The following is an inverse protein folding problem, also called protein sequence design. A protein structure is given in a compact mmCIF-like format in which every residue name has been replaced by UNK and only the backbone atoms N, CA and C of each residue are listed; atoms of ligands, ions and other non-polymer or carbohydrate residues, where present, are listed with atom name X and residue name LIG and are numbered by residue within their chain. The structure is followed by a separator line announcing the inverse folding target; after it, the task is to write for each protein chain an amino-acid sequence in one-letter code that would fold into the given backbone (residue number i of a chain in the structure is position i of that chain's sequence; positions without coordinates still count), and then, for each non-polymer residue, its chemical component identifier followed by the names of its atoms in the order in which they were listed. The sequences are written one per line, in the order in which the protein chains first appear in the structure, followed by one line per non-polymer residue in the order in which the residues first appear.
data_IF_527898164311
#
_entry.id   IF_527898164311
#
_cell.length_a   1.000
_cell.length_b   1.000
_cell.length_c   1.000
_cell.angle_alpha   90.00
_cell.angle_beta   90.00
_cell.angle_gamma   90.00
#
_symmetry.space_group_name_H-M   'P 1'
#
loop_
_entity.id
_entity.type
_entity.pdbx_description
1 polymer ?
#
# COMPACT_ATOMS: atom_id res chain seq x y z
N UNK A 1 9.03 37.32 6.41
CA UNK A 1 9.65 35.99 5.87
C UNK A 1 9.79 35.11 7.09
N UNK A 2 8.64 35.36 7.72
CA UNK A 2 9.05 34.47 8.85
C UNK A 2 7.07 33.71 8.82
N UNK A 3 6.58 33.87 8.16
CA UNK A 3 5.28 33.65 7.61
C UNK A 3 4.65 32.39 7.79
N UNK A 4 5.63 31.31 7.60
CA UNK A 4 4.85 29.87 7.64
C UNK A 4 5.33 29.20 8.81
N UNK A 5 5.99 29.75 9.59
CA UNK A 5 6.11 28.96 11.25
C UNK A 5 4.90 28.85 11.56
N UNK A 6 3.76 29.86 12.31
CA UNK A 6 2.81 29.41 12.83
C UNK A 6 2.20 28.17 12.16
N UNK A 7 1.87 27.89 11.08
CA UNK A 7 1.18 26.82 10.67
C UNK A 7 2.02 25.79 10.82
N UNK A 8 3.22 25.07 10.58
CA UNK A 8 4.41 24.44 11.53
C UNK A 8 4.10 24.12 12.95
N UNK A 9 3.88 25.28 13.69
CA UNK A 9 3.14 25.09 15.24
C UNK A 9 1.61 24.70 14.76
N UNK A 10 0.88 24.93 14.67
CA UNK A 10 -0.65 24.14 14.43
C UNK A 10 -0.30 22.95 14.25
N UNK A 11 0.22 22.50 12.98
CA UNK A 11 0.00 21.06 12.87
C UNK A 11 0.88 20.48 14.14
N UNK A 12 2.08 20.76 14.42
CA UNK A 12 2.67 19.82 15.82
C UNK A 12 1.12 20.16 16.94
N UNK A 13 0.71 21.45 17.10
CA UNK A 13 -0.17 20.98 18.15
C UNK A 13 -1.15 20.26 17.81
N UNK A 14 -1.75 20.57 16.58
CA UNK A 14 -3.06 19.67 16.07
C UNK A 14 -2.62 18.06 15.91
N UNK A 15 -1.08 17.49 16.01
CA UNK A 15 -0.86 16.19 16.06
C UNK A 15 -1.21 16.05 17.42
N UNK A 16 -0.43 16.15 18.58
CA UNK A 16 -0.01 16.08 20.10
C UNK A 16 -1.55 16.26 20.75
N UNK A 17 -3.03 17.38 20.10
CA UNK A 17 -3.78 17.64 20.90
C UNK A 17 -5.40 16.33 20.10
N UNK A 18 -5.19 16.01 18.92
CA UNK A 18 -5.55 14.99 17.92
C UNK A 18 -5.21 13.88 17.67
N UNK A 19 -4.76 13.72 16.45
CA UNK A 19 -4.18 12.47 15.53
C UNK A 19 -3.77 13.63 14.39
N UNK A 20 -2.73 12.24 13.85
CA UNK A 20 -1.76 12.78 12.42
C UNK A 20 -3.12 12.72 11.48
N UNK A 21 -3.98 12.08 11.57
CA UNK A 21 -4.94 12.30 10.97
C UNK A 21 -5.66 13.39 10.80
N UNK A 22 -6.04 13.96 11.86
CA UNK A 22 -6.40 15.02 11.65
C UNK A 22 -5.52 16.19 11.25
N UNK A 23 -4.36 16.28 11.38
CA UNK A 23 -3.42 16.84 11.45
C UNK A 23 -2.74 16.78 9.81
N UNK A 24 -3.17 16.27 9.02
CA UNK A 24 -3.39 15.21 7.42
C UNK A 24 -4.55 16.47 7.32
N UNK A 25 -5.71 16.67 7.93
CA UNK A 25 -6.73 17.47 7.52
C UNK A 25 -6.70 18.66 7.15
N UNK A 26 -5.82 19.44 8.09
CA UNK A 26 -5.73 20.60 8.62
C UNK A 26 -4.79 21.11 7.35
N UNK A 27 -3.40 20.54 7.06
CA UNK A 27 -2.27 20.62 6.32
C UNK A 27 -3.64 20.47 5.10
N UNK A 28 -4.12 20.05 4.68
CA UNK A 28 -4.61 20.47 3.00
C UNK A 28 -6.00 21.27 3.29
N UNK A 29 -6.51 21.22 4.43
CA UNK A 29 -7.44 22.84 4.51
C UNK A 29 -6.41 24.11 4.26
N UNK A 30 -5.17 24.18 4.96
CA UNK A 30 -4.60 25.06 4.99
C UNK A 30 -3.73 25.23 3.71
N UNK A 31 -3.99 24.55 2.54
CA UNK A 31 -3.29 24.06 0.98
C UNK A 31 -4.67 24.82 0.34
N UNK A 32 -6.02 24.61 0.72
CA UNK A 32 -7.10 24.83 0.12
C UNK A 32 -7.55 26.35 0.27
N UNK A 33 -7.23 26.86 1.57
CA UNK A 33 -7.33 28.21 1.95
C UNK A 33 -6.65 29.17 0.87
N UNK A 34 -5.20 28.89 0.33
CA UNK A 34 -3.92 29.03 0.34
C UNK A 34 -3.14 30.24 1.36
N UNK A 35 -3.51 29.59 2.64
CA UNK A 35 -2.67 30.51 3.43
C UNK A 35 -1.30 30.51 3.61
N UNK A 36 -0.62 29.33 3.12
CA UNK A 36 0.87 28.67 3.19
C UNK A 36 1.66 29.53 1.95
N UNK A 37 2.91 30.18 2.34
CA UNK A 37 3.26 30.81 1.21
C UNK A 37 3.92 29.61 0.32
N UNK A 38 4.21 28.61 1.11
CA UNK A 38 5.85 27.57 0.97
C UNK A 38 5.30 26.33 1.55
N UNK A 39 4.51 25.35 0.69
CA UNK A 39 3.66 24.06 1.02
C UNK A 39 5.32 23.06 1.38
N UNK A 40 5.74 23.20 0.46
CA UNK A 40 7.31 22.21 0.29
C UNK A 40 7.63 22.24 1.94
N UNK A 41 8.12 23.47 2.16
CA UNK A 41 8.87 23.50 3.89
C UNK A 41 8.16 23.40 5.06
N UNK A 42 7.02 23.45 5.04
CA UNK A 42 6.04 23.18 6.12
C UNK A 42 5.36 22.09 5.65
N UNK A 43 5.36 20.93 4.53
CA UNK A 43 5.31 19.72 4.60
C UNK A 43 6.86 19.03 5.15
N UNK A 44 8.32 19.58 4.87
CA UNK A 44 9.35 18.69 4.86
C UNK A 44 9.65 18.94 6.40
N UNK A 45 8.98 20.16 7.18
CA UNK A 45 8.68 20.54 8.76
C UNK A 45 8.36 19.53 10.26
N UNK A 46 7.10 18.94 8.97
CA UNK A 46 5.68 18.46 9.85
C UNK A 46 5.71 16.77 9.46
N UNK A 47 6.48 16.41 8.00
CA UNK A 47 6.10 15.23 8.04
C UNK A 47 5.93 13.99 8.80
N UNK A 48 6.72 13.96 10.08
CA UNK A 48 7.10 13.10 10.53
C UNK A 48 5.37 13.25 11.73
N UNK A 49 4.95 14.29 11.73
CA UNK A 49 3.94 14.77 12.70
C UNK A 49 2.59 14.00 12.07
N UNK A 50 2.66 14.48 10.39
CA UNK A 50 1.43 13.93 9.58
C UNK A 50 1.55 12.51 9.30
N UNK A 51 2.93 11.67 9.52
CA UNK A 51 2.31 10.40 9.62
C UNK A 51 3.01 9.03 10.34
N UNK A 52 3.24 9.86 12.04
CA UNK A 52 2.72 8.74 13.28
C UNK A 52 1.66 7.82 13.06
N UNK A 53 0.91 7.99 12.89
CA UNK A 53 -0.67 6.94 12.75
C UNK A 53 -0.31 5.65 11.87
N UNK A 54 0.02 6.23 10.43
CA UNK A 54 -0.06 5.23 9.57
C UNK A 54 0.48 4.12 9.38
N UNK A 55 1.87 3.56 9.96
CA UNK A 55 2.17 2.39 9.79
C UNK A 55 1.30 1.68 10.79
N UNK A 56 0.91 1.90 12.39
CA UNK A 56 -0.59 1.73 13.38
C UNK A 56 -1.71 1.60 12.53
N UNK A 57 -1.86 2.03 11.28
CA UNK A 57 -3.51 1.92 10.54
C UNK A 57 -2.80 1.28 9.67
N UNK A 58 -2.17 0.87 9.38
CA UNK A 58 -1.76 0.24 8.23
C UNK A 58 -2.00 -1.57 8.82
N UNK A 59 -1.11 -1.84 9.80
CA UNK A 59 -0.93 -3.10 10.22
C UNK A 59 -2.31 -3.81 10.73
N UNK A 60 -3.29 -2.48 11.14
CA UNK A 60 -4.25 -2.76 11.70
C UNK A 60 -5.23 -3.30 10.64
N UNK A 61 -5.04 -2.30 9.44
CA UNK A 61 -5.71 -2.68 7.69
C UNK A 61 -5.90 -3.89 7.46
N UNK A 62 -4.65 -4.17 7.25
CA UNK A 62 -4.09 -5.35 6.54
C UNK A 62 -3.68 -7.01 7.65
N UNK A 63 -4.07 -6.31 8.86
CA UNK A 63 -3.99 -7.81 10.23
C UNK A 63 -2.70 -7.86 10.59
N UNK A 64 -1.42 -7.78 9.48
CA UNK A 64 -0.52 -8.07 9.76
C UNK A 64 0.89 -6.90 10.69
N UNK A 65 0.74 -7.79 12.17
CA UNK A 65 1.58 -6.81 13.27
C UNK A 65 2.88 -6.30 12.90
N UNK A 66 3.31 -7.65 11.97
CA UNK A 66 4.86 -7.42 11.78
C UNK A 66 5.01 -6.85 10.33
N UNK A 67 4.35 -6.35 10.05
CA UNK A 67 4.53 -4.91 8.40
C UNK A 67 5.20 -3.95 8.76
N UNK A 68 6.14 -3.77 7.60
CA UNK A 68 7.45 -2.95 8.09
C UNK A 68 6.46 -1.93 6.97
N UNK A 69 7.03 -0.80 6.95
CA UNK A 69 7.13 0.29 5.91
C UNK A 69 8.12 0.75 5.84
N UNK A 70 8.46 1.50 4.59
CA UNK A 70 9.30 2.28 4.44
C UNK A 70 9.51 4.02 4.21
N UNK A 71 10.27 4.49 5.32
CA UNK A 71 9.99 5.98 4.86
C UNK A 71 9.27 6.57 4.01
N UNK A 72 10.03 6.30 2.51
CA UNK A 72 9.06 6.88 1.41
C UNK A 72 7.68 6.88 1.22
N UNK A 73 7.38 5.02 1.56
CA UNK A 73 5.93 4.65 1.41
C UNK A 73 5.18 5.26 2.32
N UNK A 74 5.75 5.42 3.72
CA UNK A 74 4.84 6.01 4.84
C UNK A 74 4.72 7.43 4.22
N UNK A 75 5.70 8.31 3.65
CA UNK A 75 5.55 9.99 3.08
C UNK A 75 4.32 9.65 1.69
N UNK A 76 4.57 8.71 1.36
CA UNK A 76 3.56 8.57 0.16
C UNK A 76 1.97 8.23 0.38
N UNK A 77 1.79 7.38 1.54
CA UNK A 77 0.83 7.43 1.58
C UNK A 77 -0.26 8.48 2.62
N UNK A 78 1.01 9.29 3.30
CA UNK A 78 0.30 10.57 4.18
C UNK A 78 -0.19 11.63 2.72
N UNK A 79 1.15 11.79 1.45
CA UNK A 79 0.55 12.42 0.30
C UNK A 79 -0.43 12.09 -0.43
N UNK A 80 -1.10 10.18 -0.71
CA UNK A 80 -2.13 10.06 -0.71
C UNK A 80 -3.36 10.56 -0.19
N UNK A 81 -3.35 10.18 1.31
CA UNK A 81 -4.20 11.18 1.99
C UNK A 81 -4.77 12.53 1.79
N UNK A 82 -3.52 13.48 1.71
CA UNK A 82 -3.81 14.37 1.37
C UNK A 82 -4.66 15.16 0.28
N UNK A 83 -3.94 14.54 -0.91
CA UNK A 83 -4.56 14.45 -2.55
C UNK A 83 -5.43 14.33 -2.76
N UNK A 84 -6.26 12.85 -1.81
CA UNK A 84 -7.68 12.68 -1.62
C UNK A 84 -8.52 13.49 -1.29
N UNK A 85 -7.91 14.69 0.00
CA UNK A 85 -8.50 15.40 0.81
C UNK A 85 -8.46 17.00 -0.34
N UNK A 86 -7.54 17.18 -0.99
CA UNK A 86 -7.54 18.03 -2.38
C UNK A 86 -8.79 18.32 -3.32
N UNK A 87 -8.86 16.59 -3.69
CA UNK A 87 -9.61 16.72 -4.78
C UNK A 87 -11.28 16.48 -4.57
N UNK A 88 -11.30 16.52 -3.37
CA UNK A 88 -12.85 16.46 -2.79
C UNK A 88 -13.07 18.03 -2.72
N UNK A 89 -12.20 19.01 -3.02
CA UNK A 89 -12.40 20.16 -2.72
C UNK A 89 -12.02 21.13 -4.08
N UNK A 90 -11.66 20.43 -5.11
CA UNK A 90 -11.43 20.62 -6.72
C UNK A 90 -10.09 21.10 -6.57
N UNK A 91 -9.10 20.85 -5.92
CA UNK A 91 -7.47 20.85 -5.64
C UNK A 91 -6.72 19.96 -5.86
N UNK A 92 -5.53 19.44 -6.32
CA UNK A 92 -4.35 18.77 -6.43
C UNK A 92 -2.92 19.44 -5.60
N UNK A 93 -2.18 18.67 -5.50
CA UNK A 93 -0.66 18.78 -5.09
C UNK A 93 0.03 19.17 -6.23
N UNK A 94 -0.65 18.75 -7.79
CA UNK A 94 -0.20 19.71 -8.61
C UNK A 94 0.30 20.87 -9.17
N UNK A 95 -0.83 21.84 -7.74
CA UNK A 95 -0.56 23.44 -8.07
C UNK A 95 0.53 23.30 -7.25
N UNK A 96 1.17 23.16 -6.96
CA UNK A 96 2.52 23.42 -6.19
C UNK A 96 3.69 22.60 -6.96
N UNK A 97 4.48 22.83 -7.60
CA UNK A 97 5.57 22.22 -8.61
C UNK A 97 6.81 21.57 -7.61
N UNK A 98 6.61 22.28 -6.46
CA UNK A 98 8.09 21.84 -4.86
C UNK A 98 7.39 21.02 -4.43
N UNK A 99 6.05 20.82 -4.11
CA UNK A 99 5.57 19.89 -3.09
C UNK A 99 5.75 18.57 -3.88
N UNK A 100 6.51 17.01 -3.03
CA UNK A 100 6.28 15.70 -3.34
C UNK A 100 4.41 15.55 -3.72
N UNK A 101 4.82 15.02 -4.71
CA UNK A 101 3.58 14.58 -5.23
C UNK A 101 3.17 12.72 -4.59
N UNK A 102 2.13 11.70 -4.50
CA UNK A 102 2.36 10.82 -4.68
C UNK A 102 2.48 10.00 -5.88
N UNK A 103 3.29 8.84 -5.64
CA UNK A 103 3.84 7.91 -6.43
C UNK A 103 2.80 6.67 -6.52
N UNK A 104 2.37 6.37 -7.54
CA UNK A 104 1.49 5.15 -7.28
C UNK A 104 3.14 3.53 -7.77
N UNK A 105 3.28 2.77 -6.11
CA UNK A 105 3.97 2.40 -5.86
C UNK A 105 3.52 1.28 -6.21
N UNK A 106 2.17 1.23 -6.68
CA UNK A 106 1.23 -0.43 -6.88
C UNK A 106 0.48 -0.47 -5.06
N UNK A 107 -0.87 -0.83 -4.80
CA UNK A 107 -1.09 -1.52 -3.82
C UNK A 107 -0.54 -1.30 -2.29
N UNK A 108 -0.33 0.03 -1.86
CA UNK A 108 -0.22 -0.32 -0.68
C UNK A 108 -1.13 -1.61 0.34
N UNK A 109 -2.38 -0.99 -0.29
CA UNK A 109 -3.58 -1.83 0.08
C UNK A 109 -2.66 -3.38 -0.24
N UNK A 110 -2.32 -4.45 0.73
CA UNK A 110 -1.93 -5.56 0.32
C UNK A 110 -2.58 -6.51 0.57
N UNK A 111 -3.15 -6.88 -0.92
CA UNK A 111 -3.98 -8.19 -0.90
C UNK A 111 -3.47 -9.10 -0.72
N UNK A 112 -3.90 -9.23 0.86
CA UNK A 112 -4.00 -10.77 1.29
C UNK A 112 -3.01 -12.11 0.54
N UNK A 113 -4.21 -12.67 0.05
CA UNK A 113 -4.36 -13.47 -1.24
C UNK A 113 -3.18 -13.09 -2.24
N UNK A 114 -2.77 -12.00 -2.85
CA UNK A 114 -1.49 -11.94 -3.56
C UNK A 114 -0.98 -12.13 -2.86
N UNK A 115 -0.11 -11.23 -1.38
CA UNK A 115 0.94 -11.21 -0.76
C UNK A 115 0.84 -12.82 -0.07
N UNK A 116 0.37 -13.43 0.15
CA UNK A 116 0.18 -14.70 0.53
C UNK A 116 0.41 -15.75 -0.61
N UNK A 117 -0.03 -15.62 -2.04
CA UNK A 117 0.60 -16.34 -3.35
C UNK A 117 1.91 -15.95 -3.12
N UNK A 118 2.05 -14.88 -3.44
CA UNK A 118 3.95 -14.65 -3.67
C UNK A 118 4.76 -15.15 -2.50
N UNK A 119 4.47 -15.37 -1.09
CA UNK A 119 4.80 -15.76 0.06
C UNK A 119 4.89 -17.30 0.09
N UNK A 120 5.15 -18.34 -1.02
CA UNK A 120 5.26 -19.52 -0.60
C UNK A 120 6.91 -19.77 -0.70
N UNK A 121 7.31 -20.26 0.35
CA UNK A 121 8.16 -21.30 1.06
C UNK A 121 8.54 -22.34 -0.05
N UNK A 122 9.81 -21.76 -1.03
CA UNK A 122 10.16 -22.38 -2.38
C UNK A 122 10.56 -23.68 -1.86
N UNK A 123 11.18 -24.12 -0.57
CA UNK A 123 11.58 -25.47 0.29
C UNK A 123 10.21 -26.19 0.19
N UNK A 124 9.70 -25.30 1.12
CA UNK A 124 8.48 -26.12 1.46
C UNK A 124 7.38 -26.58 0.18
N UNK A 125 7.12 -25.97 -0.83
CA UNK A 125 6.89 -26.17 -1.87
C UNK A 125 7.63 -27.17 -2.81
N UNK A 126 8.78 -27.66 -2.70
CA UNK A 126 9.32 -28.45 -3.46
C UNK A 126 9.12 -29.96 -2.93
N UNK A 127 9.14 -29.91 -1.69
CA UNK A 127 9.06 -30.69 -0.11
C UNK A 127 7.44 -31.26 -0.41
N UNK A 128 6.28 -30.78 -0.55
CA UNK A 128 5.34 -31.09 -0.80
C UNK A 128 4.78 -31.74 -1.95
N UNK A 129 5.57 -30.84 -2.95
CA UNK A 129 5.18 -31.00 -4.45
C UNK A 129 6.13 -32.54 -4.84
N UNK A 130 7.44 -32.79 -4.36
CA UNK A 130 7.97 -34.40 -4.25
C UNK A 130 6.76 -35.44 -3.66
N UNK A 131 6.21 -34.95 -2.13
CA UNK A 131 5.33 -35.82 -1.92
C UNK A 131 3.80 -36.10 -2.57
N UNK A 132 3.42 -35.45 -3.07
CA UNK A 132 2.28 -35.15 -4.06
C UNK A 132 2.53 -36.04 -4.94
N UNK A 133 3.92 -35.80 -6.06
CA UNK A 133 4.22 -36.69 -7.11
C UNK A 133 4.35 -38.17 -6.60
N UNK A 134 4.92 -38.44 -5.67
CA UNK A 134 5.18 -39.93 -5.17
C UNK A 134 3.89 -40.74 -5.09
N UNK A 135 2.21 -39.60 -4.91
CA UNK A 135 1.33 -40.48 -4.59
C UNK A 135 0.57 -39.59 -5.79
N UNK A 136 0.91 -39.39 -7.06
CA UNK A 136 -0.30 -39.39 -8.46
C UNK A 136 -0.70 -40.48 -8.80
N UNK A 137 -1.48 -40.52 -9.67
CA UNK A 137 -1.91 -41.59 -10.83
C UNK A 137 -1.36 -40.98 -12.34
N UNK A 138 -1.52 -42.41 -13.25
CA UNK A 138 -1.06 -41.96 -14.38
C UNK A 138 -2.10 -41.01 -15.13
N UNK A 139 -3.35 -41.32 -14.99
CA UNK A 139 -4.34 -40.25 -15.16
C UNK A 139 -3.61 -38.69 -14.66
N UNK A 140 -3.53 -38.46 -13.33
CA UNK A 140 -3.41 -37.18 -13.09
C UNK A 140 -2.17 -36.60 -13.10
N UNK A 141 -1.39 -37.43 -13.49
CA UNK A 141 0.39 -37.25 -14.35
C UNK A 141 0.16 -36.72 -15.47
N UNK A 142 -0.35 -37.19 -16.33
CA UNK A 142 -1.33 -36.67 -17.73
C UNK A 142 -1.52 -35.42 -17.40
N UNK A 143 -2.42 -35.06 -17.20
CA UNK A 143 -3.25 -33.69 -16.94
C UNK A 143 -2.50 -32.57 -16.43
N UNK A 144 -1.38 -33.27 -14.78
CA UNK A 144 -0.77 -32.12 -15.03
C UNK A 144 0.66 -31.82 -15.68
N UNK A 145 1.39 -32.70 -16.51
CA UNK A 145 1.96 -32.48 -17.65
C UNK A 145 1.61 -31.80 -18.60
N UNK A 146 0.37 -31.77 -18.95
CA UNK A 146 -0.68 -31.11 -20.27
C UNK A 146 -0.49 -29.29 -19.68
N UNK A 147 -1.17 -29.54 -18.51
CA UNK A 147 -0.94 -27.88 -17.88
C UNK A 147 0.48 -26.82 -17.48
N UNK A 148 1.29 -27.80 -17.23
CA UNK A 148 2.85 -27.77 -16.98
C UNK A 148 3.31 -27.08 -18.38
N UNK A 149 3.17 -28.15 -19.24
CA UNK A 149 3.55 -27.86 -20.60
C UNK A 149 3.29 -26.77 -21.31
N UNK A 150 1.43 -26.29 -20.91
CA UNK A 150 1.09 -25.27 -21.30
C UNK A 150 1.53 -23.85 -20.88
N UNK A 151 1.69 -23.65 -20.01
CA UNK A 151 2.57 -22.19 -19.04
C UNK A 151 4.29 -22.45 -19.50
N UNK A 152 5.02 -23.64 -19.67
CA UNK A 152 5.57 -23.32 -20.00
C UNK A 152 5.89 -22.86 -21.54
N UNK A 153 4.94 -23.39 -22.10
CA UNK A 153 5.18 -22.47 -23.84
C UNK A 153 4.61 -21.07 -24.04
N UNK A 154 3.40 -20.88 -22.80
CA UNK A 154 2.80 -19.63 -23.12
C UNK A 154 1.61 -19.36 -23.90
N UNK A 155 1.23 -20.97 -24.46
CA UNK A 155 0.16 -21.47 -24.93
C UNK A 155 -1.71 -20.70 -24.50
N UNK A 156 -1.55 -20.51 -23.20
CA UNK A 156 -2.75 -20.91 -22.29
C UNK A 156 -3.11 -21.39 -23.00
N UNK A 157 -4.65 -21.94 -22.26
CA UNK A 157 -5.48 -22.74 -22.00
C UNK A 157 -6.63 -22.76 -20.45
N UNK A 158 -7.77 -23.16 -21.07
CA UNK A 158 -8.82 -23.71 -19.92
C UNK A 158 -9.04 -25.25 -19.36
N UNK A 159 -8.61 -25.61 -18.49
CA UNK A 159 -8.49 -27.12 -17.45
C UNK A 159 -10.00 -26.69 -16.46
N UNK A 160 -11.00 -27.94 -16.47
CA UNK A 160 -11.86 -28.11 -15.37
C UNK A 160 -10.90 -29.59 -14.09
N UNK A 161 -10.64 -28.76 -13.54
CA UNK A 161 -10.93 -29.81 -12.35
C UNK A 161 -11.59 -30.10 -11.21
N UNK A 162 -12.22 -31.14 -11.43
CA UNK A 162 -13.45 -32.10 -10.83
C UNK A 162 -12.72 -32.61 -9.42
N UNK A 163 -12.68 -32.30 -8.21
CA UNK A 163 -12.48 -32.84 -7.44
C UNK A 163 -13.84 -33.69 -6.37
N UNK A 164 -12.94 -34.66 -5.62
CA UNK A 164 -14.52 -34.99 -4.64
C UNK A 164 -14.66 -34.22 -3.46
N UNK A 165 -15.62 -33.06 -3.53
CA UNK A 165 -15.68 -32.68 -2.14
C UNK A 165 -17.27 -32.13 -2.35
N UNK A 166 -18.22 -32.76 -1.53
CA UNK A 166 -19.47 -32.43 -1.26
C UNK A 166 -19.66 -30.91 -1.58
N UNK A 167 -21.25 -30.74 -2.21
CA UNK A 167 -21.44 -29.17 -1.96
C UNK A 167 -21.48 -28.10 -0.65
#
# INVERSE_FOLDING_TARGET
MDDDKEFIEAIKDASLCSSATNARKLFARMLVSRSISQPHVVWEATWEYLTEDILYKKRRETGRPDMNLTIEQIKNIALTEIENHLLSNGRSLKKWPLMPKPEDFGCYNGNRLIDDELKYGVEDQLKENERLMAMITDEQIGVYNQILNAVLNDSGGVFFLSGYGGT
#
